data_IF_030453363953
#
_entry.id   IF_030453363953
#
_cell.length_a   1.000
_cell.length_b   1.000
_cell.length_c   1.000
_cell.angle_alpha   90.00
_cell.angle_beta   90.00
_cell.angle_gamma   90.00
#
_symmetry.space_group_name_H-M   'P 1'
#
loop_
_entity.id
_entity.type
_entity.pdbx_description
1 polymer ?
#
# COMPACT_ATOMS: atom_id res chain seq x y z
N UNK A 1 48.76 -34.86 28.20
CA UNK A 1 47.71 -35.24 28.81
C UNK A 1 46.54 -34.31 28.75
N UNK A 2 45.83 -33.82 27.27
CA UNK A 2 44.81 -33.06 27.02
C UNK A 2 43.72 -33.22 26.37
N UNK A 3 42.50 -33.19 27.70
CA UNK A 3 41.54 -33.73 27.12
C UNK A 3 40.78 -33.00 26.52
N UNK A 4 40.52 -32.97 25.45
CA UNK A 4 39.57 -32.64 23.83
C UNK A 4 38.32 -32.74 24.61
N UNK A 5 37.83 -31.78 25.11
CA UNK A 5 35.98 -31.55 25.15
C UNK A 5 35.57 -31.27 23.93
N UNK A 6 34.91 -32.46 23.63
CA UNK A 6 33.42 -32.45 22.22
C UNK A 6 32.33 -32.01 22.61
N UNK A 7 32.12 -30.75 22.73
CA UNK A 7 30.47 -30.60 22.66
C UNK A 7 29.82 -30.81 21.59
N UNK A 8 29.01 -31.17 21.45
CA UNK A 8 27.92 -31.67 20.54
C UNK A 8 27.50 -30.10 20.26
N UNK A 9 27.17 -30.22 18.92
CA UNK A 9 26.02 -28.73 18.33
C UNK A 9 25.02 -28.93 18.88
N UNK A 10 23.92 -28.18 19.15
CA UNK A 10 22.83 -28.32 19.72
C UNK A 10 22.38 -28.78 18.27
N UNK A 11 21.01 -29.51 18.68
CA UNK A 11 20.15 -29.66 17.15
C UNK A 11 19.19 -29.04 17.85
N UNK A 12 18.57 -28.09 16.57
CA UNK A 12 17.59 -27.74 15.89
C UNK A 12 16.70 -26.39 16.60
N UNK A 13 17.25 -25.40 16.54
CA UNK A 13 16.13 -24.02 16.93
C UNK A 13 16.08 -24.15 15.50
N UNK A 14 14.69 -24.59 14.72
CA UNK A 14 14.16 -24.10 13.46
C UNK A 14 13.22 -22.84 13.82
N UNK A 15 13.70 -21.47 13.48
CA UNK A 15 12.67 -20.48 13.62
C UNK A 15 11.78 -20.42 13.38
N UNK A 16 10.77 -20.93 14.17
CA UNK A 16 9.29 -21.09 14.14
C UNK A 16 8.70 -19.92 13.52
N UNK A 17 9.10 -18.63 12.99
CA UNK A 17 9.06 -17.96 12.42
C UNK A 17 9.34 -17.99 10.54
N UNK A 18 10.41 -18.90 10.41
CA UNK A 18 10.17 -19.57 8.65
C UNK A 18 9.11 -20.54 8.80
N UNK A 19 8.82 -21.35 9.74
CA UNK A 19 8.00 -22.52 9.84
C UNK A 19 6.72 -21.53 9.43
N UNK A 20 6.54 -20.93 10.34
CA UNK A 20 4.72 -20.36 9.54
C UNK A 20 5.12 -19.21 8.91
N UNK A 21 6.39 -18.70 7.98
CA UNK A 21 6.10 -17.83 6.57
C UNK A 21 5.95 -18.90 5.84
N UNK A 22 7.01 -20.25 5.65
CA UNK A 22 6.62 -21.40 4.41
C UNK A 22 5.25 -21.73 4.47
N UNK A 23 5.16 -22.52 5.60
CA UNK A 23 3.36 -22.66 5.52
C UNK A 23 2.36 -21.76 5.60
N UNK A 24 2.20 -20.19 5.21
CA UNK A 24 1.54 -19.22 4.60
C UNK A 24 1.58 -18.98 3.22
N UNK A 25 2.85 -19.74 2.67
CA UNK A 25 2.96 -19.45 1.60
C UNK A 25 2.64 -21.11 1.07
N UNK A 26 2.19 -21.99 1.33
CA UNK A 26 1.74 -23.15 0.46
C UNK A 26 -0.05 -23.44 0.21
N UNK A 27 -0.71 -22.75 0.80
CA UNK A 27 -2.32 -22.74 0.72
C UNK A 27 -2.67 -21.75 0.50
N UNK A 28 -3.29 -21.43 -1.01
CA UNK A 28 -4.14 -20.49 -1.69
C UNK A 28 -3.13 -19.30 -1.71
N UNK A 29 -3.62 -19.31 -3.87
CA UNK A 29 -3.11 -18.00 -4.71
C UNK A 29 -3.58 -16.92 -3.10
N UNK A 30 -2.15 -16.11 -2.98
CA UNK A 30 -2.68 -14.87 -1.81
C UNK A 30 -3.22 -13.88 -2.79
N UNK A 31 -4.12 -13.89 -3.27
CA UNK A 31 -4.92 -12.57 -3.47
C UNK A 31 -4.42 -11.31 -3.05
N UNK A 32 -3.98 -10.42 -4.05
CA UNK A 32 -3.14 -9.55 -4.02
C UNK A 32 -3.84 -8.42 -3.34
N UNK A 33 -3.42 -7.24 -2.09
CA UNK A 33 -3.88 -6.80 -1.22
C UNK A 33 -5.25 -5.75 -2.16
N UNK A 34 -4.23 -4.79 -3.48
CA UNK A 34 -5.17 -4.45 -4.09
C UNK A 34 -6.76 -4.80 -4.86
N UNK A 35 -6.66 -6.46 -4.86
CA UNK A 35 -7.87 -7.16 -5.33
C UNK A 35 -9.11 -6.99 -4.43
N UNK A 36 -8.25 -7.08 -3.10
CA UNK A 36 -9.41 -7.22 -2.02
C UNK A 36 -10.66 -5.89 -1.67
N UNK A 37 -9.44 -4.47 -2.06
CA UNK A 37 -9.53 -2.75 -2.18
C UNK A 37 -10.54 -2.65 -3.54
N UNK A 38 -10.18 -3.20 -4.41
CA UNK A 38 -11.18 -3.20 -5.77
C UNK A 38 -12.52 -4.05 -5.17
N UNK A 39 -12.69 -5.12 -4.76
CA UNK A 39 -14.01 -5.91 -4.33
C UNK A 39 -14.62 -5.06 -3.18
N UNK A 40 -14.09 -4.35 -2.65
CA UNK A 40 -14.87 -3.18 -1.48
C UNK A 40 -15.06 -2.16 -1.89
N UNK A 41 -14.57 -1.63 -3.16
CA UNK A 41 -14.81 -0.63 -4.33
C UNK A 41 -16.19 -0.45 -4.65
N UNK A 42 -16.09 -1.90 -5.10
CA UNK A 42 -17.72 -2.41 -6.06
C UNK A 42 -18.58 -2.82 -5.55
N UNK A 43 -18.94 -2.68 -3.81
CA UNK A 43 -20.02 -2.57 -3.05
C UNK A 43 -20.81 -1.54 -3.44
N UNK A 44 -22.59 -1.82 -3.13
CA UNK A 44 -23.37 -0.81 -2.67
C UNK A 44 -23.06 0.62 -1.67
N UNK A 45 -22.10 1.16 -1.12
CA UNK A 45 -21.91 1.94 -0.34
C UNK A 45 -20.36 2.52 -0.65
N UNK A 46 -20.11 2.16 -1.49
CA UNK A 46 -18.57 2.08 -2.20
C UNK A 46 -18.59 3.78 -1.91
N UNK A 47 -19.02 4.80 -2.60
CA UNK A 47 -19.13 6.02 -2.49
C UNK A 47 -18.93 6.58 -0.98
N UNK A 48 -19.46 6.19 -0.27
CA UNK A 48 -19.79 6.67 1.25
C UNK A 48 -18.44 6.09 1.83
N UNK A 49 -18.32 4.50 1.51
CA UNK A 49 -16.88 4.59 2.07
C UNK A 49 -15.76 5.50 1.73
N UNK A 50 -15.70 5.43 0.56
CA UNK A 50 -14.46 6.32 -0.10
C UNK A 50 -14.19 7.29 0.42
N UNK A 51 -15.41 7.90 0.56
CA UNK A 51 -15.44 9.56 1.22
C UNK A 51 -15.09 9.51 2.97
N UNK A 52 -15.34 8.12 3.12
CA UNK A 52 -15.01 8.29 4.65
C UNK A 52 -13.28 7.77 4.70
N UNK A 53 -13.07 7.03 3.91
CA UNK A 53 -11.77 6.93 3.70
C UNK A 53 -10.52 7.65 3.07
N UNK A 54 -11.45 8.98 2.70
CA UNK A 54 -10.31 9.88 2.78
C UNK A 54 -10.68 10.92 3.40
N UNK A 55 -11.33 11.05 4.21
CA UNK A 55 -11.47 12.16 5.29
C UNK A 55 -11.38 11.47 6.71
N UNK A 56 -11.43 10.26 6.75
CA UNK A 56 -10.76 9.78 8.20
C UNK A 56 -9.15 9.70 8.42
N UNK A 57 -8.51 10.73 7.55
CA UNK A 57 -6.90 11.23 7.60
C UNK A 57 -6.56 12.48 8.53
N UNK A 58 -5.41 13.08 8.77
CA UNK A 58 -5.66 14.09 9.31
C UNK A 58 -6.19 14.67 8.49
N UNK A 59 -6.41 16.07 8.92
CA UNK A 59 -7.97 16.96 8.55
C UNK A 59 -8.09 17.17 7.30
N UNK A 60 -7.20 16.69 6.09
CA UNK A 60 -7.31 17.45 4.80
C UNK A 60 -6.93 16.89 3.85
N UNK A 61 -6.76 15.49 3.94
CA UNK A 61 -6.18 14.33 2.83
C UNK A 61 -7.07 15.20 1.51
N UNK A 62 -8.54 15.02 1.59
CA UNK A 62 -8.96 15.54 0.65
C UNK A 62 -8.59 16.67 -0.22
N UNK A 63 -8.76 17.65 0.58
CA UNK A 63 -7.96 18.71 -0.33
C UNK A 63 -6.91 18.80 -0.71
N UNK A 64 -5.96 18.56 0.22
CA UNK A 64 -4.21 18.37 0.24
C UNK A 64 -4.18 17.57 -0.87
N UNK A 65 -4.81 16.42 -1.50
CA UNK A 65 -5.14 15.58 -2.64
C UNK A 65 -5.35 15.62 -3.66
N UNK A 66 -6.71 16.78 -3.93
CA UNK A 66 -6.57 17.30 -5.05
C UNK A 66 -6.61 18.67 -5.71
N UNK A 67 -6.20 19.35 -4.26
CA UNK A 67 -5.72 20.68 -4.80
C UNK A 67 -3.86 20.23 -5.05
N UNK A 68 -3.19 21.33 -5.94
CA UNK A 68 -2.05 21.79 -6.01
C UNK A 68 -1.12 21.87 -4.61
N UNK A 69 -0.06 21.66 -4.31
CA UNK A 69 1.08 22.41 -3.65
C UNK A 69 0.62 21.62 -2.80
N UNK A 70 1.39 20.34 -2.22
CA UNK A 70 1.75 19.59 -1.16
C UNK A 70 2.93 19.17 -2.17
N UNK A 71 4.10 19.91 -0.83
CA UNK A 71 5.28 19.51 -1.01
C UNK A 71 6.07 17.75 -0.87
N UNK A 72 7.08 17.73 -1.53
CA UNK A 72 7.04 16.00 -1.36
C UNK A 72 7.76 15.58 -0.40
N UNK A 73 8.18 16.30 0.73
CA UNK A 73 8.65 15.63 2.44
C UNK A 73 7.50 15.35 2.50
N UNK A 74 6.23 16.53 2.69
CA UNK A 74 4.87 15.87 2.85
C UNK A 74 4.17 14.84 2.81
N UNK A 75 4.89 14.23 1.69
CA UNK A 75 3.73 13.11 0.90
C UNK A 75 4.71 11.96 1.39
N UNK A 76 5.54 12.32 1.86
CA UNK A 76 6.60 11.36 2.27
C UNK A 76 6.16 10.73 3.76
N UNK A 77 5.68 11.77 4.32
CA UNK A 77 5.35 11.54 5.78
C UNK A 77 3.56 11.00 5.48
N UNK A 78 3.31 11.60 4.49
CA UNK A 78 1.43 10.53 4.76
C UNK A 78 1.83 9.25 3.99
N UNK A 79 2.86 9.05 3.11
CA UNK A 79 2.92 7.95 2.70
C UNK A 79 3.62 6.77 3.63
N UNK A 80 4.12 7.33 4.87
CA UNK A 80 4.86 6.49 5.72
C UNK A 80 3.66 5.90 7.10
N UNK A 81 2.53 7.35 6.92
CA UNK A 81 1.56 7.30 7.80
C UNK A 81 0.68 6.05 7.13
N UNK A 82 0.12 6.42 6.24
CA UNK A 82 -0.43 5.40 5.26
C UNK A 82 -0.29 3.62 5.48
N UNK A 83 1.36 3.65 5.41
CA UNK A 83 1.69 2.14 5.31
C UNK A 83 1.47 1.69 7.33
N UNK A 84 1.47 3.07 7.98
CA UNK A 84 1.69 2.55 9.60
C UNK A 84 0.02 2.05 9.94
N UNK A 85 -0.83 2.94 9.38
CA UNK A 85 -2.14 2.32 9.28
C UNK A 85 -2.24 1.32 8.47
N UNK A 86 -1.77 0.57 7.32
CA UNK A 86 -2.28 -0.35 7.00
C UNK A 86 -1.63 -1.56 7.52
N UNK A 87 -0.91 -1.58 8.00
CA UNK A 87 0.24 -2.20 9.29
C UNK A 87 -0.40 -2.94 10.72
N UNK A 88 -1.07 -1.48 10.82
CA UNK A 88 -1.36 -1.74 12.84
C UNK A 88 -2.74 -1.66 12.49
N UNK A 89 -3.65 -2.08 11.43
CA UNK A 89 -5.21 -1.84 11.20
C UNK A 89 -5.90 -3.28 12.16
N UNK A 90 -6.29 -2.56 12.92
CA UNK A 90 -7.58 -3.14 14.39
C UNK A 90 -8.38 -4.53 13.03
N UNK A 91 -8.57 -4.22 11.88
CA UNK A 91 -9.73 -4.68 11.09
C UNK A 91 -9.21 -5.15 9.13
N UNK A 92 -9.93 -5.65 8.64
CA UNK A 92 -9.66 -5.52 7.22
C UNK A 92 -10.38 -4.09 6.55
N UNK A 93 -11.19 -3.29 7.50
CA UNK A 93 -11.52 -2.36 6.65
C UNK A 93 -11.07 -1.06 6.78
N UNK A 94 -10.46 -0.88 7.80
CA UNK A 94 -9.38 -0.25 8.70
C UNK A 94 -7.98 -0.22 7.40
N UNK A 95 -7.57 -1.76 7.07
CA UNK A 95 -6.39 -2.26 6.62
C UNK A 95 -6.62 -1.30 5.08
N UNK A 96 -7.79 -1.92 4.59
CA UNK A 96 -8.09 -1.28 3.04
C UNK A 96 -8.11 0.35 2.85
N UNK A 97 -8.48 0.94 4.06
CA UNK A 97 -8.57 2.62 3.85
C UNK A 97 -6.87 2.95 3.96
N UNK A 98 -6.01 2.31 5.27
CA UNK A 98 -4.65 2.32 4.55
C UNK A 98 -4.12 2.14 3.40
N UNK A 99 -4.47 1.49 2.86
CA UNK A 99 -3.81 0.56 0.89
C UNK A 99 -4.58 1.46 0.45
N UNK A 100 -5.88 2.17 0.21
CA UNK A 100 -6.31 3.34 -0.56
C UNK A 100 -5.41 4.50 -0.53
N UNK A 101 -5.47 4.84 1.06
CA UNK A 101 -5.00 5.71 1.50
C UNK A 101 -3.38 6.18 0.95
N UNK A 102 -2.51 4.98 0.97
CA UNK A 102 -0.58 4.82 0.17
C UNK A 102 -0.91 4.95 -1.00
N UNK A 103 -1.69 4.52 -1.71
CA UNK A 103 -1.79 4.67 -3.46
C UNK A 103 -2.62 6.21 -3.99
N UNK A 104 -3.34 6.68 -3.70
CA UNK A 104 -3.68 7.97 -3.63
C UNK A 104 -2.24 8.52 -3.11
N UNK A 105 -1.66 8.69 -2.34
CA UNK A 105 -0.59 9.45 -2.28
C UNK A 105 0.77 8.99 -2.97
N UNK A 106 0.45 7.92 -3.58
CA UNK A 106 1.75 7.26 -4.35
C UNK A 106 1.67 8.04 -5.69
N UNK A 107 -0.14 8.31 -5.96
CA UNK A 107 -0.92 9.04 -7.44
C UNK A 107 -0.19 10.09 -7.58
N UNK A 108 -0.41 10.85 -6.28
CA UNK A 108 -0.44 12.36 -6.17
C UNK A 108 1.18 12.63 -6.68
N UNK A 109 2.44 11.76 -5.95
CA UNK A 109 3.68 12.10 -6.08
C UNK A 109 3.98 11.69 -7.62
N UNK A 110 3.13 11.11 -8.58
CA UNK A 110 3.55 10.59 -10.11
C UNK A 110 2.99 11.58 -10.66
N UNK A 111 1.70 11.89 -10.46
CA UNK A 111 0.57 13.46 -11.13
C UNK A 111 1.11 14.93 -10.81
N UNK A 112 1.71 15.18 -9.81
CA UNK A 112 2.01 16.44 -9.38
C UNK A 112 4.02 16.53 -9.51
N UNK A 113 4.31 16.08 -9.16
CA UNK A 113 6.00 15.51 -8.84
C UNK A 113 6.64 14.94 -9.86
N UNK A 114 6.08 13.87 -10.59
CA UNK A 114 6.88 12.94 -11.34
C UNK A 114 7.69 12.13 -10.45
N UNK A 115 7.84 11.61 -9.58
CA UNK A 115 8.21 10.99 -8.40
C UNK A 115 7.55 9.60 -8.05
N UNK A 116 8.35 8.67 -8.60
CA UNK A 116 7.05 7.17 -7.72
C UNK A 116 7.98 6.72 -6.32
N UNK A 117 7.14 7.12 -5.39
CA UNK A 117 7.39 7.01 -4.04
C UNK A 117 6.66 5.20 -3.49
N UNK A 118 6.96 4.84 -4.22
CA UNK A 118 7.31 3.32 -4.07
C UNK A 118 8.15 2.58 -4.24
N UNK A 119 8.63 1.15 -3.70
CA UNK A 119 9.50 0.42 -4.25
C UNK A 119 9.19 -0.79 -5.18
N UNK A 120 8.24 -0.76 -5.34
CA UNK A 120 7.89 -1.18 -6.37
C UNK A 120 8.29 -0.98 -7.54
N UNK A 121 8.21 -1.61 -9.13
CA UNK A 121 8.57 -1.07 -10.12
C UNK A 121 7.31 0.02 -10.74
N UNK A 122 7.74 0.61 -11.54
CA UNK A 122 6.78 1.60 -12.48
C UNK A 122 5.78 1.22 -13.23
N UNK A 123 6.36 -0.02 -13.55
CA UNK A 123 5.04 -0.99 -14.26
C UNK A 123 4.35 -1.63 -13.13
N UNK A 124 4.66 -2.17 -12.32
CA UNK A 124 4.03 -2.83 -11.58
C UNK A 124 2.81 -1.55 -10.63
N UNK A 125 3.38 -0.53 -10.24
CA UNK A 125 2.47 0.65 -9.68
C UNK A 125 1.49 1.05 -10.57
N UNK A 126 1.72 0.93 -11.86
CA UNK A 126 0.80 1.86 -13.28
C UNK A 126 -0.08 0.85 -13.70
N UNK A 127 0.10 -0.67 -13.12
CA UNK A 127 -0.92 -1.54 -13.55
C UNK A 127 -2.52 -1.85 -12.12
N UNK A 128 -1.57 -1.48 -11.05
CA UNK A 128 -2.39 -1.63 -9.83
C UNK A 128 -2.94 0.17 -9.79
N UNK A 129 -2.64 0.94 -10.22
CA UNK A 129 -3.32 1.97 -10.30
C UNK A 129 -4.66 2.13 -11.71
N UNK A 130 -3.73 1.66 -12.66
CA UNK A 130 -5.21 1.64 -13.77
C UNK A 130 -6.41 0.72 -13.08
N UNK A 131 -5.74 -0.41 -12.43
CA UNK A 131 -6.91 -1.25 -12.05
C UNK A 131 -7.75 -0.98 -11.08
N UNK A 132 -7.69 -0.31 -10.13
CA UNK A 132 -7.97 0.75 -9.25
C UNK A 132 -9.01 2.03 -9.70
N UNK A 133 -8.60 2.69 -10.42
CA UNK A 133 -9.09 3.74 -11.11
C UNK A 133 -10.21 3.30 -11.79
N UNK A 134 -10.36 2.14 -12.31
CA UNK A 134 -11.54 1.78 -12.81
C UNK A 134 -12.61 1.08 -12.13
N UNK A 135 -12.75 0.90 -10.92
CA UNK A 135 -13.09 0.92 -9.42
C UNK A 135 -13.51 1.86 -8.79
N UNK A 136 -12.92 3.55 -8.95
CA UNK A 136 -13.12 5.27 -8.32
C UNK A 136 -14.43 5.35 -9.05
N UNK A 137 -14.77 6.15 -8.25
CA UNK A 137 -15.88 7.28 -8.58
C UNK A 137 -14.63 8.24 -9.01
N UNK A 138 -15.92 9.52 -9.89
CA UNK A 138 -15.36 11.19 -10.09
C UNK A 138 -15.27 11.65 -8.67
N UNK A 139 -13.90 12.15 -8.40
CA UNK A 139 -13.05 13.07 -9.59
C UNK A 139 -11.47 11.93 -9.25
N UNK A 140 -12.13 10.71 -8.12
CA UNK A 140 -10.69 9.83 -7.85
C UNK A 140 -10.55 8.86 -8.58
N UNK A 141 -11.04 8.22 -9.83
CA UNK A 141 -10.80 8.06 -11.28
C UNK A 141 -9.83 8.47 -11.73
N UNK A 142 -10.28 10.00 -12.27
CA UNK A 142 -9.32 10.50 -13.41
C UNK A 142 -7.87 11.05 -12.99
N UNK A 143 -7.98 11.63 -11.81
CA UNK A 143 -6.56 11.55 -11.06
C UNK A 143 -5.76 10.17 -10.85
N UNK A 144 -6.43 9.22 -10.08
CA UNK A 144 -5.52 7.62 -10.47
C UNK A 144 -5.36 7.57 -12.04
N UNK A 145 -6.05 7.28 -12.81
CA UNK A 145 -5.63 7.28 -14.28
C UNK A 145 -4.80 7.91 -14.50
N UNK A 146 -4.58 9.54 -14.76
CA UNK A 146 -3.89 10.15 -14.77
C UNK A 146 -2.40 9.69 -13.98
N UNK A 147 -2.26 10.02 -12.74
CA UNK A 147 -1.20 9.17 -12.07
C UNK A 147 -0.33 7.82 -13.00
N UNK A 148 -1.51 7.22 -13.02
CA UNK A 148 -0.82 5.62 -13.83
C UNK A 148 0.03 5.97 -14.72
N UNK A 149 -0.60 7.11 -16.27
CA UNK A 149 0.43 6.99 -17.13
C UNK A 149 1.33 8.12 -17.25
N UNK A 150 1.37 9.11 -15.90
CA UNK A 150 2.31 10.39 -15.80
C UNK A 150 4.02 9.50 -16.25
N UNK A 151 4.70 9.86 -17.04
CA UNK A 151 6.46 9.34 -17.27
C UNK A 151 6.85 9.78 -15.59
N UNK A 152 7.49 9.08 -14.98
CA UNK A 152 8.58 9.21 -13.75
C UNK A 152 9.66 9.74 -14.48
N UNK A 153 9.95 11.03 -14.27
CA UNK A 153 10.89 11.71 -14.27
C UNK A 153 12.64 10.25 -13.53
N UNK A 154 13.27 10.04 -13.89
CA UNK A 154 14.55 9.49 -13.00
C UNK A 154 15.05 10.44 -12.26
N UNK A 155 14.89 10.29 -11.00
CA UNK A 155 15.51 11.37 -9.90
C UNK A 155 17.30 10.12 -9.69
#
# INVERSE_FOLDING_TARGET
MSDHDTNPPDPETFDSSLVSGLLRVAFEPTRRPVDHLIERLQQDDADAWLEHAVTDGPEQWKSVLLEDGIELDELKRLKDLSKTRFADAADADERLRGLLQYLLVVSYGLAHHGVLLSSQSRGEISAVLLELALSLTDPWRDFVAEAAMTPSTRS
#
